data_IF_682046304670
#
_entry.id   IF_682046304670
#
_cell.length_a   1.000
_cell.length_b   1.000
_cell.length_c   1.000
_cell.angle_alpha   90.00
_cell.angle_beta   90.00
_cell.angle_gamma   90.00
#
_symmetry.space_group_name_H-M   'P 1'
#
loop_
_entity.id
_entity.type
_entity.pdbx_description
1 polymer ?
#
# COMPACT_ATOMS: atom_id res chain seq x y z
N UNK A 1 -13.01 -7.25 24.15
CA UNK A 1 -12.67 -7.67 23.08
C UNK A 1 -12.70 -6.28 21.88
N UNK A 2 -11.84 -6.09 21.67
CA UNK A 2 -11.80 -4.59 20.39
C UNK A 2 -11.81 -5.54 18.52
N UNK A 3 -13.11 -5.61 18.12
CA UNK A 3 -13.12 -5.94 16.66
C UNK A 3 -12.14 -5.12 16.12
N UNK A 4 -10.92 -4.87 15.70
CA UNK A 4 -10.21 -5.07 14.95
C UNK A 4 -11.02 -4.67 13.35
N UNK A 5 -10.99 -3.36 12.88
CA UNK A 5 -11.43 -3.23 11.68
C UNK A 5 -10.48 -3.54 10.94
N UNK A 6 -10.77 -3.46 9.20
CA UNK A 6 -9.39 -3.50 8.40
C UNK A 6 -8.38 -2.96 8.52
N UNK A 7 -7.42 -3.83 8.32
CA UNK A 7 -5.81 -3.51 7.96
C UNK A 7 -5.23 -4.00 7.03
N UNK A 8 -4.84 -3.24 6.16
CA UNK A 8 -3.62 -3.49 5.29
C UNK A 8 -2.31 -3.23 5.73
N UNK A 9 -1.76 -4.19 5.60
CA UNK A 9 -0.05 -3.97 6.17
C UNK A 9 0.52 -4.95 4.66
N UNK A 10 1.46 -3.70 4.58
CA UNK A 10 2.34 -3.69 3.32
C UNK A 10 3.76 -3.75 3.64
N UNK A 11 4.58 -4.68 3.04
CA UNK A 11 6.01 -4.96 3.30
C UNK A 11 6.49 -4.29 2.00
N UNK A 12 7.45 -3.30 1.90
CA UNK A 12 7.73 -2.21 1.18
C UNK A 12 9.13 -2.74 1.40
N UNK A 13 10.32 -3.12 0.42
CA UNK A 13 11.59 -3.08 0.43
C UNK A 13 12.34 -2.48 -0.63
N UNK A 14 13.65 -1.45 -0.42
CA UNK A 14 14.29 -1.12 -1.26
C UNK A 14 15.46 -0.97 -1.03
N UNK A 15 16.69 -1.65 -1.39
CA UNK A 15 18.35 -1.84 -1.65
C UNK A 15 18.48 -2.52 0.26
N UNK A 16 18.23 -3.38 0.10
CA UNK A 16 18.14 -4.21 1.15
C UNK A 16 17.13 -4.30 2.47
N UNK A 17 16.83 -2.88 3.04
CA UNK A 17 15.75 -2.90 3.63
C UNK A 17 14.58 -2.54 3.47
N UNK A 18 13.69 -3.13 4.68
CA UNK A 18 12.33 -3.75 4.34
C UNK A 18 11.22 -2.54 5.08
N UNK A 19 10.49 -1.56 4.78
CA UNK A 19 9.17 -0.84 5.46
C UNK A 19 8.19 -1.51 6.26
N UNK A 20 7.88 -1.01 7.32
CA UNK A 20 6.11 -2.27 7.22
C UNK A 20 5.51 -1.05 7.54
N UNK A 21 4.34 -0.98 6.14
CA UNK A 21 3.58 0.53 6.42
C UNK A 21 1.99 -0.09 6.64
N UNK A 22 1.32 0.58 7.34
CA UNK A 22 -0.19 0.25 7.85
C UNK A 22 -0.94 0.87 7.29
N UNK A 23 -2.10 0.68 6.75
CA UNK A 23 -3.15 1.55 6.53
C UNK A 23 -4.93 0.70 7.19
N UNK A 24 -5.57 2.11 7.57
CA UNK A 24 -6.74 1.64 7.96
C UNK A 24 -7.62 2.47 6.88
N UNK A 25 -9.23 2.09 6.97
CA UNK A 25 -10.15 2.38 6.28
C UNK A 25 -10.21 4.03 6.49
N UNK A 26 -10.11 5.13 5.47
CA UNK A 26 -10.54 6.54 5.16
C UNK A 26 -11.14 7.31 4.65
N UNK A 27 -12.32 8.33 4.79
CA UNK A 27 -13.63 9.10 4.05
C UNK A 27 -12.16 9.61 2.98
N UNK A 28 -11.48 10.25 3.67
CA UNK A 28 -11.05 11.28 2.31
C UNK A 28 -9.66 11.24 1.93
N UNK A 29 -9.46 10.53 0.82
CA UNK A 29 -8.28 9.56 -0.05
C UNK A 29 -7.22 10.85 0.41
N UNK A 30 -7.38 12.33 0.47
CA UNK A 30 -5.99 13.03 -0.01
C UNK A 30 -5.56 13.24 1.53
N UNK A 31 -5.94 13.07 2.09
CA UNK A 31 -5.16 13.17 3.77
C UNK A 31 -3.97 12.08 3.94
N UNK A 32 -4.83 11.11 3.24
CA UNK A 32 -3.43 9.96 3.37
C UNK A 32 -1.73 10.47 2.75
N UNK A 33 -0.35 10.52 3.56
CA UNK A 33 0.65 11.00 3.09
C UNK A 33 1.30 9.64 2.46
N UNK A 34 2.29 10.11 1.21
CA UNK A 34 2.89 9.02 0.68
C UNK A 34 4.35 8.99 2.11
N UNK A 35 4.90 7.56 2.12
CA UNK A 35 5.69 7.15 2.85
C UNK A 35 7.28 7.26 2.21
N UNK A 36 8.19 7.54 2.43
CA UNK A 36 9.43 7.77 2.04
C UNK A 36 10.00 6.20 2.13
N UNK A 37 10.78 5.50 1.14
CA UNK A 37 11.57 4.10 1.16
C UNK A 37 12.87 4.62 0.98
N UNK A 38 13.53 4.93 1.05
CA UNK A 38 14.84 5.14 1.59
C UNK A 38 15.16 6.28 0.61
N UNK A 39 14.57 7.56 0.86
CA UNK A 39 14.99 9.08 -0.62
C UNK A 39 14.73 8.48 -1.97
N UNK A 40 14.03 7.72 -2.13
CA UNK A 40 14.24 6.98 -3.60
C UNK A 40 12.60 6.82 -4.11
N UNK A 41 12.06 6.48 -3.42
CA UNK A 41 10.74 6.02 -4.25
C UNK A 41 9.59 6.56 -2.57
N UNK A 42 8.26 7.14 -2.99
CA UNK A 42 7.37 7.13 -2.25
C UNK A 42 6.18 6.01 -2.53
N UNK A 43 5.72 5.22 -1.29
CA UNK A 43 4.63 4.06 -1.22
C UNK A 43 3.68 5.11 -0.79
N UNK A 44 2.36 4.83 -1.08
CA UNK A 44 0.79 5.48 -0.57
C UNK A 44 0.23 4.38 -0.18
N UNK A 45 -0.25 3.53 0.59
CA UNK A 45 -1.40 2.74 0.44
C UNK A 45 -2.20 3.71 1.10
N UNK A 46 -3.58 3.47 0.32
CA UNK A 46 -4.95 4.13 0.59
C UNK A 46 -6.01 3.01 0.53
N UNK A 47 -6.65 2.80 2.05
CA UNK A 47 -7.86 2.19 1.57
C UNK A 47 -8.78 3.16 2.52
N UNK A 48 -9.90 3.61 1.36
CA UNK A 48 -11.07 3.84 1.65
C UNK A 48 -12.67 2.66 1.98
N UNK A 49 -13.29 3.76 3.15
CA UNK A 49 -14.53 2.94 3.30
C UNK A 49 -14.38 3.48 4.89
N UNK A 50 -15.02 1.91 5.82
CA UNK A 50 -15.46 2.50 6.66
C UNK A 50 -14.88 1.49 7.55
N UNK A 51 -15.07 1.31 8.93
CA UNK A 51 -14.85 0.02 9.42
C UNK A 51 -15.59 -1.58 9.21
N UNK A 52 -16.04 -0.80 9.00
CA UNK A 52 -17.50 -2.05 8.39
C UNK A 52 -17.78 -2.68 6.80
N UNK A 53 -17.10 -1.60 6.02
CA UNK A 53 -17.14 -1.63 4.68
C UNK A 53 -16.26 -1.39 3.56
N UNK A 54 -15.32 -1.73 3.22
CA UNK A 54 -14.09 -1.31 1.95
C UNK A 54 -14.43 -1.17 0.49
N UNK A 55 -14.76 0.44 0.30
CA UNK A 55 -15.19 0.99 -1.21
C UNK A 55 -13.83 0.53 -2.19
N UNK A 56 -12.86 0.63 -1.67
CA UNK A 56 -11.64 0.18 -2.45
C UNK A 56 -10.23 0.40 -1.72
N UNK A 57 -9.64 -0.08 -2.58
CA UNK A 57 -7.61 0.28 -2.18
C UNK A 57 -7.00 0.32 -3.00
N UNK A 58 -6.34 1.61 -3.49
CA UNK A 58 -5.10 1.98 -3.99
C UNK A 58 -3.79 2.50 -3.64
N UNK A 59 -2.99 1.41 -4.11
CA UNK A 59 -1.61 1.26 -3.99
C UNK A 59 -1.00 2.17 -4.97
N UNK A 60 -0.25 3.11 -4.60
CA UNK A 60 0.38 4.56 -5.55
C UNK A 60 1.95 4.14 -4.79
N UNK A 61 2.96 3.90 -5.62
CA UNK A 61 4.19 3.81 -5.77
C UNK A 61 4.74 4.80 -6.74
N UNK A 62 5.41 5.89 -6.45
CA UNK A 62 6.39 6.94 -7.21
C UNK A 62 7.52 6.33 -6.69
N UNK A 63 8.76 7.48 -7.90
CA UNK A 63 9.74 7.52 -7.81
C UNK A 63 10.32 8.99 -7.42
N UNK A 64 11.12 8.96 -6.25
CA UNK A 64 11.30 10.39 -6.06
C UNK A 64 12.16 11.31 -6.97
N UNK A 65 12.21 11.88 -7.62
CA UNK A 65 12.93 12.69 -8.47
C UNK A 65 12.78 14.25 -8.42
N UNK A 66 14.43 14.75 -9.06
CA UNK A 66 14.87 16.28 -8.38
C UNK A 66 13.65 16.98 -8.50
N UNK A 67 12.41 17.29 -9.32
CA UNK A 67 11.93 18.16 -9.42
C UNK A 67 10.62 17.93 -8.82
N UNK A 68 9.86 16.77 -8.87
CA UNK A 68 8.54 16.12 -8.38
C UNK A 68 8.94 14.67 -8.28
N UNK A 69 7.88 14.20 -7.50
CA UNK A 69 7.86 12.77 -7.61
C UNK A 69 7.15 12.26 -8.81
N UNK A 70 7.46 11.01 -9.33
CA UNK A 70 7.01 10.74 -10.44
C UNK A 70 6.07 9.60 -10.56
N UNK A 71 4.88 9.53 -10.97
CA UNK A 71 3.78 8.40 -10.59
C UNK A 71 4.55 6.83 -11.31
N UNK A 72 4.59 5.86 -10.97
CA UNK A 72 5.33 4.89 -11.18
C UNK A 72 4.48 3.48 -11.79
N UNK A 73 3.68 3.32 -10.56
CA UNK A 73 2.46 2.73 -10.26
C UNK A 73 1.28 2.75 -9.67
N UNK A 74 0.26 2.42 -10.05
CA UNK A 74 -1.30 2.56 -9.40
C UNK A 74 -1.87 1.24 -9.27
N UNK A 75 -2.38 0.66 -8.40
CA UNK A 75 -2.98 -0.64 -8.27
C UNK A 75 -4.03 -0.43 -7.83
N UNK A 76 -5.14 -0.84 -8.08
CA UNK A 76 -6.52 -0.79 -7.84
C UNK A 76 -7.41 -1.62 -7.40
N UNK A 77 -7.85 -2.02 -6.07
CA UNK A 77 -8.42 -3.33 -6.12
C UNK A 77 -9.73 -3.35 -5.37
N UNK A 78 -10.66 -3.67 -6.13
CA UNK A 78 -12.21 -3.23 -5.65
C UNK A 78 -13.05 -4.60 -4.92
N UNK A 79 -14.47 -4.64 -4.39
CA UNK A 79 -14.80 -5.86 -3.57
C UNK A 79 -15.16 -6.77 -4.61
N UNK A 80 -15.76 -7.82 -4.23
CA UNK A 80 -15.71 -8.13 -2.78
C UNK A 80 -14.11 -8.67 -2.19
N UNK A 81 -14.03 -8.28 -1.57
CA UNK A 81 -12.37 -8.73 -0.28
C UNK A 81 -12.80 -10.43 0.17
N UNK A 82 -11.89 -10.91 0.93
CA UNK A 82 -12.34 -11.75 1.56
C UNK A 82 -12.61 -11.74 2.98
N UNK A 83 -13.49 -12.26 3.27
CA UNK A 83 -14.12 -12.16 4.75
C UNK A 83 -13.02 -12.76 5.75
N UNK A 84 -13.01 -12.24 6.71
CA UNK A 84 -11.85 -13.39 7.83
C UNK A 84 -10.86 -12.56 8.87
N UNK A 85 -10.96 -12.85 9.63
CA UNK A 85 -9.76 -12.63 10.81
C UNK A 85 -8.41 -12.80 10.57
N UNK A 86 -8.16 -14.06 9.76
CA UNK A 86 -6.72 -14.19 8.88
C UNK A 86 -6.16 -13.50 7.68
N UNK A 87 -5.00 -12.71 8.06
CA UNK A 87 -4.61 -12.05 6.78
C UNK A 87 -3.94 -12.81 5.53
N UNK A 88 -5.06 -12.51 4.77
CA UNK A 88 -4.48 -12.92 3.44
C UNK A 88 -3.84 -11.88 2.13
N UNK A 89 -3.33 -12.49 1.27
CA UNK A 89 -2.22 -12.34 0.71
C UNK A 89 -3.36 -11.18 -0.78
N UNK A 90 -3.04 -9.96 -0.90
CA UNK A 90 -4.24 -9.56 -1.77
C UNK A 90 -3.41 -8.67 -2.89
N UNK A 91 -1.96 -8.24 -2.92
CA UNK A 91 -1.37 -8.26 -4.44
C UNK A 91 -0.49 -9.14 -4.49
N UNK A 92 0.32 -10.36 -3.98
CA UNK A 92 1.03 -11.24 -4.17
C UNK A 92 2.52 -10.02 -3.76
N UNK A 93 3.90 -10.63 -4.25
CA UNK A 93 4.77 -9.94 -4.19
C UNK A 93 4.56 -9.28 -5.60
N UNK A 94 5.16 -8.15 -5.95
CA UNK A 94 5.07 -7.07 -6.79
C UNK A 94 6.80 -6.26 -6.90
N UNK A 95 7.21 -6.00 -8.10
CA UNK A 95 8.48 -5.67 -8.49
C UNK A 95 8.18 -4.78 -9.82
N UNK A 96 8.73 -3.46 -9.21
CA UNK A 96 8.65 -2.24 -9.65
C UNK A 96 10.20 -1.34 -10.02
N UNK A 97 10.73 -1.47 -11.26
CA UNK A 97 11.65 -0.85 -12.34
C UNK A 97 11.91 0.66 -12.13
N UNK A 98 12.56 1.34 -11.54
CA UNK A 98 12.33 3.04 -12.30
C UNK A 98 13.32 3.71 -11.92
N UNK A 99 13.88 4.49 -12.33
CA UNK A 99 14.94 5.63 -12.45
C UNK A 99 16.62 4.79 -12.97
N UNK A 100 17.58 5.98 -12.62
CA UNK A 100 18.62 5.41 -13.33
C UNK A 100 19.19 3.95 -11.96
N UNK A 101 19.62 3.86 -13.21
CA UNK A 101 20.06 2.31 -12.99
C UNK A 101 19.11 0.94 -12.38
N UNK A 102 18.28 0.99 -13.03
CA UNK A 102 16.85 0.42 -12.64
C UNK A 102 16.35 0.25 -11.43
N UNK A 103 16.58 0.69 -10.50
CA UNK A 103 16.59 0.60 -8.84
C UNK A 103 14.87 -0.14 -8.57
N UNK A 104 15.09 -1.33 -7.96
CA UNK A 104 14.06 -2.04 -7.89
C UNK A 104 13.23 -1.77 -6.59
N UNK A 105 11.77 -1.48 -6.55
CA UNK A 105 11.49 -1.28 -5.41
C UNK A 105 10.32 -2.69 -5.22
N UNK A 106 10.58 -3.30 -4.31
CA UNK A 106 9.59 -4.72 -4.47
C UNK A 106 8.81 -4.75 -3.15
N UNK A 107 7.55 -4.94 -3.21
CA UNK A 107 6.03 -4.70 -2.26
C UNK A 107 5.25 -6.43 -2.19
N UNK A 108 4.75 -6.38 -0.99
CA UNK A 108 3.63 -6.98 -0.79
C UNK A 108 2.90 -6.92 0.31
N UNK A 109 1.36 -6.62 0.08
CA UNK A 109 0.44 -6.62 1.18
C UNK A 109 -0.53 -7.38 1.47
N UNK A 110 -0.71 -7.58 2.40
CA UNK A 110 -2.16 -8.23 2.79
C UNK A 110 -3.15 -7.44 3.57
N UNK A 111 -4.41 -8.51 3.58
CA UNK A 111 -5.12 -7.66 3.72
C UNK A 111 -6.33 -8.37 5.38
N UNK A 112 -6.44 -7.91 6.17
CA UNK A 112 -7.25 -8.88 7.43
C UNK A 112 -8.57 -7.78 8.02
N UNK A 113 -9.41 -8.42 9.06
CA UNK A 113 -10.28 -7.82 9.69
C UNK A 113 -11.13 -7.30 9.02
N UNK A 114 -11.72 -7.57 7.50
CA UNK A 114 -12.72 -7.58 6.63
C UNK A 114 -13.94 -8.60 7.20
N UNK A 115 -14.76 -7.45 7.36
CA UNK A 115 -16.34 -8.46 8.03
C UNK A 115 -17.28 -8.66 6.66
#
# INVERSE_FOLDING_TARGET
MAASGPLLRCLVAYAGTTHTIEATPVSDPYTVASVDIGGRFLFKPVMVGTAHHIDYIKLYAYLDASRQPVLIQVAKYLPPFKSGSRPYMLTGEQYLYAGPAERELTYQCTLQGVK
#
